data_IF_508401604944
#
_entry.id   IF_508401604944
#
_cell.length_a   1.000
_cell.length_b   1.000
_cell.length_c   1.000
_cell.angle_alpha   90.00
_cell.angle_beta   90.00
_cell.angle_gamma   90.00
#
_symmetry.space_group_name_H-M   'P 1'
#
loop_
_entity.id
_entity.type
_entity.pdbx_description
1 polymer ?
#
# COMPACT_ATOMS: atom_id res chain seq x y z
N UNK A 1 9.23 16.02 27.23
CA UNK A 1 8.86 14.50 26.63
C UNK A 1 8.83 13.95 24.86
N UNK A 2 9.73 13.20 24.88
CA UNK A 2 10.32 12.99 23.26
C UNK A 2 9.37 12.63 22.52
N UNK A 3 9.20 13.63 21.12
CA UNK A 3 8.78 13.15 20.34
C UNK A 3 8.67 11.19 19.96
N UNK A 4 7.72 10.12 19.57
CA UNK A 4 7.45 9.33 19.87
C UNK A 4 7.87 8.77 18.42
N UNK A 5 8.10 7.37 18.93
CA UNK A 5 8.69 6.11 17.56
C UNK A 5 8.32 6.45 16.43
N UNK A 6 9.16 7.06 15.01
CA UNK A 6 8.91 7.66 13.78
C UNK A 6 8.59 5.84 13.04
N UNK A 7 7.83 5.16 12.93
CA UNK A 7 7.93 3.81 12.12
C UNK A 7 6.19 4.02 11.98
N UNK A 8 6.24 3.58 10.38
CA UNK A 8 5.14 3.76 9.25
C UNK A 8 4.68 2.66 8.92
N UNK A 9 3.30 2.17 8.80
CA UNK A 9 3.26 0.66 7.85
C UNK A 9 2.15 1.68 6.57
N UNK A 10 2.63 0.97 5.53
CA UNK A 10 1.76 1.54 4.43
C UNK A 10 1.40 0.28 3.89
N UNK A 11 -0.25 0.11 3.21
CA UNK A 11 -0.96 -1.11 2.59
C UNK A 11 -1.29 -0.38 1.00
N UNK A 12 -0.22 -0.76 0.24
CA UNK A 12 -0.14 -0.58 -1.42
C UNK A 12 -0.33 -0.93 -2.11
N UNK A 13 -0.92 -0.82 -3.19
CA UNK A 13 -2.01 -1.87 -4.03
C UNK A 13 -1.26 -3.42 -4.85
N UNK A 14 -2.63 -3.95 -5.17
CA UNK A 14 -2.33 -5.02 -5.76
C UNK A 14 -0.79 -4.78 -6.71
N UNK A 15 0.32 -5.98 -6.26
CA UNK A 15 1.60 -5.74 -6.90
C UNK A 15 1.26 -7.13 -8.21
N UNK A 16 1.45 -6.75 -10.00
CA UNK A 16 1.86 -7.71 -10.58
C UNK A 16 2.82 -8.68 -10.37
N UNK A 17 2.71 -9.52 -10.18
CA UNK A 17 3.69 -10.60 -9.14
C UNK A 17 4.30 -11.58 -10.17
N UNK A 18 5.19 -11.82 -11.40
CA UNK A 18 5.08 -12.51 -12.29
C UNK A 18 3.98 -11.71 -13.51
N UNK A 19 4.95 -11.58 -14.89
CA UNK A 19 4.36 -11.64 -16.31
C UNK A 19 5.07 -12.45 -16.69
N UNK A 20 4.64 -13.01 -17.96
CA UNK A 20 5.33 -14.04 -18.80
C UNK A 20 5.88 -13.13 -19.67
N UNK A 21 7.50 -12.87 -20.04
CA UNK A 21 7.52 -12.07 -20.87
C UNK A 21 9.00 -12.93 -21.17
N UNK A 22 9.37 -12.81 -22.47
CA UNK A 22 10.95 -13.14 -23.28
C UNK A 22 10.41 -12.29 -24.67
N UNK A 23 11.92 -12.20 -25.49
CA UNK A 23 12.55 -11.92 -25.23
C UNK A 23 13.90 -10.72 -26.03
N UNK A 24 14.84 -10.29 -25.80
CA UNK A 24 15.69 -9.63 -26.95
C UNK A 24 15.24 -9.72 -28.26
N UNK A 25 15.66 -7.94 -28.35
CA UNK A 25 16.31 -7.70 -30.09
C UNK A 25 15.44 -6.14 -30.81
N UNK A 26 16.55 -5.33 -30.92
CA UNK A 26 16.39 -4.18 -31.98
C UNK A 26 15.47 -3.02 -31.69
N UNK A 27 15.99 -1.41 -31.25
CA UNK A 27 15.15 -0.72 -31.17
C UNK A 27 14.93 -0.02 -32.59
N UNK A 28 13.95 1.01 -33.09
CA UNK A 28 13.40 1.90 -32.16
C UNK A 28 12.34 2.00 -32.62
N UNK A 29 11.20 2.68 -31.10
CA UNK A 29 10.63 3.69 -31.58
C UNK A 29 8.88 3.12 -32.25
N UNK A 30 7.72 3.51 -31.24
CA UNK A 30 6.33 3.82 -31.54
C UNK A 30 5.17 2.48 -31.75
N UNK A 31 4.54 2.62 -31.28
CA UNK A 31 2.86 2.19 -31.51
C UNK A 31 2.90 0.50 -30.87
N UNK A 32 2.14 0.53 -30.10
CA UNK A 32 1.31 -0.58 -29.06
C UNK A 32 0.48 -1.47 -30.82
N UNK A 33 1.00 -3.01 -30.46
CA UNK A 33 -0.08 -3.54 -30.51
C UNK A 33 -0.10 -4.06 -29.18
N UNK A 34 -1.20 -5.31 -28.69
CA UNK A 34 -1.64 -6.24 -28.45
C UNK A 34 -0.15 -7.27 -28.38
N UNK A 35 -0.56 -8.56 -27.79
CA UNK A 35 -0.64 -9.91 -28.28
C UNK A 35 -0.45 -10.66 -26.87
N UNK A 36 -1.70 -11.35 -27.34
CA UNK A 36 -1.65 -12.91 -26.16
C UNK A 36 -0.78 -13.70 -26.78
N UNK A 37 -0.45 -14.65 -25.65
CA UNK A 37 -0.35 -16.16 -25.68
C UNK A 37 -1.05 -16.85 -25.20
N UNK A 38 -1.56 -17.89 -25.56
CA UNK A 38 -2.62 -19.08 -25.18
C UNK A 38 -1.22 -20.48 -24.71
N UNK A 39 -1.36 -20.91 -23.57
CA UNK A 39 -1.24 -21.90 -23.07
C UNK A 39 -2.38 -23.05 -23.15
N UNK A 40 -2.60 -23.81 -23.79
CA UNK A 40 -3.02 -25.18 -23.54
C UNK A 40 -2.56 -26.39 -22.99
N UNK A 41 -2.43 -26.90 -21.82
CA UNK A 41 -1.91 -27.68 -21.65
C UNK A 41 -2.66 -28.68 -20.70
N UNK A 42 -3.14 -30.07 -20.48
CA UNK A 42 -4.17 -30.68 -20.13
C UNK A 42 -4.51 -30.96 -18.56
N UNK A 43 -4.27 -29.92 -17.43
CA UNK A 43 -4.23 -30.05 -16.18
C UNK A 43 -4.05 -28.67 -15.89
N UNK A 44 -5.37 -27.75 -15.07
CA UNK A 44 -5.23 -26.79 -14.86
C UNK A 44 -5.39 -25.45 -15.39
N UNK A 45 -6.99 -25.08 -15.54
CA UNK A 45 -6.76 -23.78 -16.57
C UNK A 45 -6.30 -22.31 -15.90
N UNK A 46 -5.64 -21.02 -16.65
CA UNK A 46 -5.20 -20.80 -16.47
C UNK A 46 -5.56 -19.27 -15.27
N UNK A 47 -4.54 -18.98 -14.19
CA UNK A 47 -5.03 -17.55 -13.58
C UNK A 47 -5.15 -16.73 -13.74
N UNK A 48 -6.54 -16.17 -14.24
CA UNK A 48 -7.24 -15.03 -14.77
C UNK A 48 -7.26 -14.14 -13.69
N UNK A 49 -6.95 -12.89 -13.68
CA UNK A 49 -7.45 -11.65 -12.47
C UNK A 49 -7.13 -10.87 -14.01
N UNK A 50 -8.21 -9.57 -13.33
CA UNK A 50 -8.38 -8.23 -14.30
C UNK A 50 -7.65 -7.03 -13.19
N UNK A 51 -5.97 -7.29 -13.76
CA UNK A 51 -5.50 -6.12 -13.13
C UNK A 51 -5.86 -4.43 -13.15
N UNK A 52 -5.50 -3.69 -12.28
CA UNK A 52 -6.09 -2.18 -12.21
C UNK A 52 -6.09 -1.49 -14.01
N UNK A 53 -5.49 -2.09 -14.77
CA UNK A 53 -5.25 -1.95 -16.19
C UNK A 53 -6.19 -2.60 -17.41
N UNK A 54 -7.47 -3.33 -16.79
CA UNK A 54 -8.60 -3.39 -17.20
C UNK A 54 -8.57 -4.35 -18.25
N UNK A 55 -7.39 -5.15 -18.57
CA UNK A 55 -7.11 -6.21 -19.32
C UNK A 55 -7.00 -7.38 -18.96
N UNK A 56 -7.81 -8.58 -19.01
CA UNK A 56 -7.84 -9.91 -18.42
C UNK A 56 -6.23 -10.27 -18.92
N UNK A 57 -5.31 -10.68 -17.77
CA UNK A 57 -4.00 -11.23 -17.91
C UNK A 57 -4.28 -11.95 -17.05
N UNK A 58 -2.86 -13.05 -17.52
CA UNK A 58 -2.67 -14.03 -16.44
C UNK A 58 -1.76 -13.86 -15.84
N UNK A 59 -2.28 -13.21 -14.55
CA UNK A 59 -1.36 -12.89 -13.31
C UNK A 59 -1.68 -13.71 -12.01
N UNK A 60 -0.66 -13.32 -11.37
CA UNK A 60 -1.14 -13.48 -9.78
C UNK A 60 -1.42 -12.51 -9.30
N UNK A 61 -1.89 -11.93 -7.97
CA UNK A 61 -1.74 -10.42 -7.42
C UNK A 61 -1.65 -10.83 -5.70
N UNK A 62 -0.72 -10.41 -5.39
CA UNK A 62 -0.52 -10.32 -4.30
C UNK A 62 -0.57 -8.96 -3.02
N UNK A 63 -1.64 -9.05 -2.20
CA UNK A 63 -1.57 -7.97 -1.10
C UNK A 63 -0.34 -7.99 -0.11
N UNK A 64 0.43 -6.83 -0.03
CA UNK A 64 1.45 -6.33 0.74
C UNK A 64 1.40 -5.69 2.09
N UNK A 65 1.77 -6.02 3.33
CA UNK A 65 2.01 -4.71 3.72
C UNK A 65 3.37 -4.26 4.03
N UNK A 66 3.61 -3.06 4.00
CA UNK A 66 5.19 -2.16 4.14
C UNK A 66 5.62 -1.77 5.61
N UNK A 67 6.63 -2.20 6.15
CA UNK A 67 7.02 -1.10 7.53
C UNK A 67 8.45 0.18 6.95
N UNK A 68 7.89 1.03 7.02
CA UNK A 68 9.07 2.28 7.33
C UNK A 68 9.36 2.42 8.62
N UNK A 69 10.77 3.01 8.94
CA UNK A 69 11.19 3.73 9.68
C UNK A 69 12.06 4.48 9.51
N UNK A 70 12.84 5.10 10.04
CA UNK A 70 14.14 6.14 10.06
C UNK A 70 15.14 5.37 9.65
N UNK A 71 15.62 4.07 9.70
CA UNK A 71 16.21 3.23 9.51
C UNK A 71 16.04 2.25 8.25
N UNK A 72 15.05 2.43 7.69
CA UNK A 72 14.67 2.06 5.98
C UNK A 72 13.19 1.61 5.77
N UNK A 73 12.59 0.73 5.06
CA UNK A 73 11.61 0.20 4.17
C UNK A 73 11.65 -1.65 4.10
N UNK A 74 10.66 -2.25 4.97
CA UNK A 74 10.63 -3.89 4.37
C UNK A 74 9.13 -3.59 4.36
N UNK A 75 9.19 -4.99 3.39
CA UNK A 75 7.84 -5.66 3.58
C UNK A 75 8.04 -7.05 4.43
N UNK A 76 6.39 -6.98 5.27
CA UNK A 76 6.54 -7.49 6.68
C UNK A 76 4.96 -8.32 6.48
N UNK A 77 4.41 -8.43 5.64
CA UNK A 77 3.17 -9.28 5.69
C UNK A 77 2.90 -9.60 3.95
N UNK A 78 2.35 -10.73 3.42
CA UNK A 78 1.64 -10.71 2.37
C UNK A 78 0.63 -11.51 2.02
N UNK A 79 0.10 -11.54 1.33
CA UNK A 79 -1.41 -12.72 1.31
C UNK A 79 -1.54 -12.79 -0.35
N UNK A 80 -1.98 -13.65 -0.74
CA UNK A 80 -2.53 -14.09 -2.15
C UNK A 80 -3.77 -13.77 -2.78
N UNK A 81 -4.15 -13.03 -3.33
CA UNK A 81 -5.68 -12.39 -3.40
C UNK A 81 -6.73 -13.29 -4.73
N UNK A 82 -6.98 -14.50 -4.14
CA UNK A 82 -8.14 -15.12 -4.78
C UNK A 82 -9.19 -14.68 -5.46
N UNK A 83 -9.44 -14.69 -6.40
CA UNK A 83 -10.64 -14.40 -7.10
C UNK A 83 -12.18 -15.14 -6.64
N UNK A 84 -12.94 -14.49 -7.04
CA UNK A 84 -14.43 -15.29 -6.48
C UNK A 84 -14.36 -16.90 -7.27
N UNK A 85 -14.12 -16.64 -8.32
CA UNK A 85 -14.55 -17.86 -9.22
C UNK A 85 -12.96 -18.73 -9.16
N UNK A 86 -12.22 -18.65 -8.19
CA UNK A 86 -10.93 -19.85 -7.65
C UNK A 86 -12.22 -20.59 -6.01
N UNK A 87 -12.32 -19.52 -5.90
CA UNK A 87 -13.09 -20.75 -4.62
C UNK A 87 -14.34 -21.15 -4.34
N UNK A 88 -15.06 -20.36 -5.72
CA UNK A 88 -16.05 -21.38 -5.92
C UNK A 88 -15.70 -22.68 -6.49
N UNK A 89 -14.48 -23.13 -6.90
CA UNK A 89 -14.51 -24.20 -7.50
C UNK A 89 -13.18 -24.68 -6.59
N UNK A 90 -13.91 -25.66 -5.72
CA UNK A 90 -12.72 -26.55 -4.83
C UNK A 90 -12.03 -27.37 -5.32
N UNK A 91 -11.88 -27.89 -6.40
CA UNK A 91 -11.19 -29.54 -6.82
C UNK A 91 -10.21 -27.96 -7.18
N UNK A 92 -10.85 -27.47 -8.24
CA UNK A 92 -9.10 -26.65 -8.83
C UNK A 92 -8.51 -25.87 -7.39
N UNK A 93 -8.84 -25.24 -6.51
CA UNK A 93 -8.29 -25.09 -5.07
C UNK A 93 -7.32 -25.86 -4.73
N UNK A 94 -7.67 -27.17 -4.35
CA UNK A 94 -7.11 -28.92 -3.91
C UNK A 94 -5.85 -28.50 -5.05
N UNK A 95 -6.10 -29.10 -6.70
CA UNK A 95 -4.82 -29.22 -7.16
C UNK A 95 -4.02 -27.93 -7.32
N UNK A 96 -4.49 -26.55 -6.97
CA UNK A 96 -3.34 -25.46 -6.83
C UNK A 96 -2.80 -25.57 -5.17
N UNK A 97 -3.00 -27.05 -4.01
CA UNK A 97 -2.71 -26.68 -2.90
C UNK A 97 -3.65 -25.73 -1.63
N UNK A 98 -4.49 -25.30 -2.69
CA UNK A 98 -5.30 -23.76 -1.63
C UNK A 98 -5.85 -24.68 -0.62
N UNK A 99 -5.36 -24.29 0.52
CA UNK A 99 -6.49 -24.96 1.87
C UNK A 99 -7.99 -24.88 1.56
N UNK A 100 -8.77 -25.71 2.59
CA UNK A 100 -10.24 -25.39 2.10
C UNK A 100 -10.85 -24.77 3.02
N UNK A 101 -10.09 -23.96 3.90
CA UNK A 101 -10.86 -23.10 4.76
C UNK A 101 -10.54 -21.24 3.78
N UNK A 102 -9.65 -21.86 3.21
CA UNK A 102 -9.67 -19.92 2.60
C UNK A 102 -10.48 -19.91 1.51
N UNK A 103 -11.60 -19.23 1.62
CA UNK A 103 -12.44 -18.50 1.10
C UNK A 103 -11.79 -17.13 0.38
N UNK A 104 -13.33 -16.86 -0.29
CA UNK A 104 -13.23 -14.91 -0.97
C UNK A 104 -12.95 -13.89 0.49
N UNK A 105 -12.05 -13.30 -0.21
CA UNK A 105 -11.81 -12.05 0.84
C UNK A 105 -11.51 -10.80 -0.17
N UNK A 106 -12.53 -9.95 0.07
CA UNK A 106 -11.52 -8.46 -0.37
C UNK A 106 -10.68 -7.99 0.13
N UNK A 107 -9.68 -7.28 -0.59
CA UNK A 107 -8.69 -6.49 -0.69
C UNK A 107 -8.96 -5.68 0.58
N UNK A 108 -9.86 -5.07 0.40
CA UNK A 108 -10.21 -4.30 2.20
C UNK A 108 -9.62 -5.50 3.01
N UNK A 109 -10.55 -6.46 3.32
CA UNK A 109 -10.41 -7.74 4.48
C UNK A 109 -9.27 -7.94 4.60
N UNK A 110 -8.31 -8.35 3.38
CA UNK A 110 -7.27 -9.13 3.57
C UNK A 110 -6.47 -8.02 4.02
N UNK A 111 -6.45 -6.46 4.10
CA UNK A 111 -5.45 -5.46 4.07
C UNK A 111 -6.00 -5.72 5.93
N UNK A 112 -7.20 -5.29 6.55
CA UNK A 112 -7.66 -5.35 7.75
C UNK A 112 -6.92 -6.80 8.80
N UNK A 113 -7.09 -8.21 8.28
CA UNK A 113 -6.36 -9.16 8.28
C UNK A 113 -5.16 -9.16 8.26
N UNK A 114 -4.30 -8.49 7.99
CA UNK A 114 -2.82 -8.49 7.64
C UNK A 114 -2.22 -7.09 8.76
N UNK A 115 -3.30 -5.93 8.85
CA UNK A 115 -2.91 -5.29 10.26
C UNK A 115 -3.47 -5.86 11.83
N UNK A 116 -4.41 -6.59 11.44
CA UNK A 116 -4.70 -7.23 13.32
C UNK A 116 -3.51 -8.28 13.27
N UNK A 117 -2.68 -8.71 12.33
CA UNK A 117 -1.85 -9.83 12.77
C UNK A 117 -0.79 -9.01 12.98
N UNK A 118 -0.31 -7.97 12.16
CA UNK A 118 0.87 -7.14 12.78
C UNK A 118 0.59 -6.97 14.21
N UNK A 119 -0.54 -6.25 14.67
CA UNK A 119 -0.96 -5.82 15.93
C UNK A 119 -0.81 -6.67 16.87
N UNK A 120 -1.45 -8.07 16.63
CA UNK A 120 -1.39 -8.93 17.18
C UNK A 120 0.38 -9.39 17.63
N UNK A 121 1.05 -9.42 16.43
CA UNK A 121 2.98 -9.67 16.46
C UNK A 121 3.41 -8.65 17.27
N UNK A 122 2.53 -7.42 18.26
CA UNK A 122 3.00 -6.08 18.62
C UNK A 122 3.79 -5.39 18.03
N UNK A 123 3.54 -5.12 16.84
CA UNK A 123 3.93 -4.10 15.80
C UNK A 123 3.34 -3.00 15.52
N UNK A 124 3.29 -1.82 16.57
CA UNK A 124 2.80 -0.43 17.19
C UNK A 124 3.11 0.54 15.93
N UNK A 125 2.91 0.65 14.32
CA UNK A 125 3.62 1.84 14.24
C UNK A 125 2.82 3.08 14.62
N UNK A 126 3.11 3.81 14.23
CA UNK A 126 3.02 5.71 14.83
C UNK A 126 1.79 6.04 13.99
N UNK A 127 1.98 5.31 12.82
CA UNK A 127 0.72 5.50 11.46
C UNK A 127 0.63 4.81 10.80
N UNK A 128 -0.50 4.48 10.11
CA UNK A 128 -0.95 3.49 8.66
C UNK A 128 -1.07 4.48 7.44
N UNK A 129 -0.68 4.41 6.51
CA UNK A 129 -1.02 4.86 5.23
C UNK A 129 -1.20 3.95 4.06
N UNK A 130 -2.43 4.44 3.30
CA UNK A 130 -3.43 3.35 2.17
C UNK A 130 -3.08 4.35 0.93
N UNK A 131 -3.35 3.52 0.13
CA UNK A 131 -4.51 3.92 -1.39
C UNK A 131 -5.99 4.36 -1.50
N UNK A 132 -6.14 4.81 -2.34
CA UNK A 132 -7.67 4.89 -2.19
C UNK A 132 -8.62 3.95 -2.47
N UNK A 133 -8.40 2.70 -2.71
CA UNK A 133 -9.01 1.43 -3.22
C UNK A 133 -9.30 1.03 -1.81
N UNK A 134 -8.32 1.07 -0.98
CA UNK A 134 -8.41 0.65 0.64
C UNK A 134 -9.17 1.70 1.56
N UNK A 135 -8.48 3.36 1.66
CA UNK A 135 -9.35 4.64 1.40
C UNK A 135 -10.51 4.74 1.67
N UNK A 136 -11.29 4.53 0.47
CA UNK A 136 -12.93 4.94 0.75
C UNK A 136 -13.50 3.60 1.74
N UNK A 137 -13.05 2.68 1.66
CA UNK A 137 -13.48 1.94 3.03
C UNK A 137 -13.94 2.81 4.08
N UNK A 138 -15.09 3.12 5.04
CA UNK A 138 -16.00 3.75 5.45
C UNK A 138 -15.58 2.86 7.02
N UNK A 139 -15.55 1.31 6.42
CA UNK A 139 -15.55 0.13 7.62
C UNK A 139 -13.95 0.12 7.83
N UNK A 140 -12.94 0.04 7.08
CA UNK A 140 -11.80 -0.28 7.56
C UNK A 140 -11.01 0.87 7.84
N UNK A 141 -11.70 2.44 8.19
CA UNK A 141 -11.31 3.47 8.60
C UNK A 141 -11.71 3.78 9.56
N UNK A 142 -12.96 3.17 10.24
CA UNK A 142 -13.75 3.04 12.10
C UNK A 142 -13.12 1.81 12.63
N UNK A 143 -12.69 0.82 11.63
CA UNK A 143 -12.21 -0.89 12.93
C UNK A 143 -10.80 0.03 12.84
N UNK A 144 -9.50 1.13 12.10
CA UNK A 144 -8.82 1.41 12.72
C UNK A 144 -8.60 2.62 13.83
N UNK A 145 -9.85 3.46 13.55
CA UNK A 145 -10.23 4.51 14.63
C UNK A 145 -10.57 3.66 16.05
N UNK A 146 -11.22 2.37 15.97
CA UNK A 146 -11.48 1.67 17.19
C UNK A 146 -10.16 0.55 17.94
N UNK A 147 -9.32 0.47 17.02
CA UNK A 147 -7.84 0.44 17.82
C UNK A 147 -6.58 1.49 18.17
N UNK A 148 -7.53 2.67 18.37
CA UNK A 148 -6.89 4.13 18.18
C UNK A 148 -5.29 3.97 17.45
N UNK A 149 -5.34 3.89 15.94
CA UNK A 149 -4.63 3.63 15.16
C UNK A 149 -4.42 4.62 13.99
N UNK A 150 -3.32 5.83 14.43
CA UNK A 150 -3.59 6.80 13.70
C UNK A 150 -3.56 6.48 12.13
N UNK A 151 -4.05 7.03 11.14
CA UNK A 151 -3.62 6.96 9.83
C UNK A 151 -3.89 8.13 8.89
N UNK A 152 -3.48 7.98 7.88
CA UNK A 152 -3.52 9.09 6.55
C UNK A 152 -4.14 8.29 5.05
N UNK A 153 -5.43 8.04 4.94
CA UNK A 153 -5.39 6.90 3.67
C UNK A 153 -6.08 7.97 2.50
N UNK A 154 -5.87 7.58 1.73
CA UNK A 154 -6.04 8.35 0.32
C UNK A 154 -7.78 8.23 0.04
N UNK A 155 -8.14 8.97 -0.55
CA UNK A 155 -9.93 8.54 -0.73
C UNK A 155 -9.94 9.53 -2.24
N UNK A 156 -11.48 8.90 -2.53
CA UNK A 156 -12.20 9.69 -3.89
C UNK A 156 -12.45 11.04 -3.80
N UNK A 157 -12.42 11.90 -4.75
CA UNK A 157 -12.88 13.40 -4.69
C UNK A 157 -14.81 13.14 -4.29
N UNK A 158 -15.46 11.91 -4.41
CA UNK A 158 -16.38 11.98 -3.97
C UNK A 158 -16.89 11.10 -3.19
N UNK A 159 -15.88 11.29 -2.21
CA UNK A 159 -16.00 10.43 -1.31
C UNK A 159 -16.51 11.41 -0.08
N UNK A 160 -18.02 10.98 0.54
CA UNK A 160 -19.05 11.50 1.69
C UNK A 160 -18.49 11.43 2.83
N UNK A 161 -17.39 12.88 3.95
CA UNK A 161 -17.78 12.72 5.08
C UNK A 161 -18.13 14.12 6.11
N UNK A 162 -18.46 13.05 7.04
CA UNK A 162 -19.08 13.71 8.37
C UNK A 162 -18.17 15.14 8.50
N UNK A 163 -18.98 16.28 8.55
CA UNK A 163 -18.45 17.51 8.42
C UNK A 163 -18.26 17.59 10.14
N UNK A 164 -18.07 19.17 10.90
CA UNK A 164 -18.39 19.61 11.82
C UNK A 164 -19.41 20.35 12.31
N UNK A 165 -20.35 20.62 11.51
CA UNK A 165 -21.56 20.97 11.60
C UNK A 165 -22.61 19.83 11.49
N UNK A 166 -22.19 18.51 11.39
CA UNK A 166 -23.12 17.54 12.03
C UNK A 166 -23.52 17.05 10.37
N UNK A 167 -23.20 17.68 9.49
CA UNK A 167 -23.80 17.30 7.87
C UNK A 167 -22.98 16.16 7.71
N UNK A 168 -23.61 15.60 5.82
CA UNK A 168 -22.64 14.94 5.18
C UNK A 168 -21.79 16.20 3.89
N UNK A 169 -20.72 16.03 3.69
CA UNK A 169 -20.37 16.94 2.52
C UNK A 169 -19.48 15.79 1.74
N UNK A 170 -19.20 16.14 0.14
CA UNK A 170 -18.18 15.52 -0.01
C UNK A 170 -17.27 16.33 -0.27
N UNK A 171 -15.97 15.38 -0.29
CA UNK A 171 -14.70 16.35 -0.01
C UNK A 171 -13.90 17.16 -1.00
N UNK A 172 -14.76 16.90 -2.55
CA UNK A 172 -14.02 17.61 -3.58
C UNK A 172 -14.84 19.25 -3.17
N UNK A 173 -15.96 19.10 -2.84
CA UNK A 173 -16.68 20.60 -2.45
C UNK A 173 -16.08 21.07 -1.25
N UNK A 174 -15.96 20.38 -0.40
CA UNK A 174 -15.42 21.06 0.86
C UNK A 174 -13.68 21.73 1.07
N UNK A 175 -13.13 21.08 -0.12
CA UNK A 175 -11.65 21.38 -0.64
C UNK A 175 -11.71 22.56 -1.70
N UNK A 176 -12.67 22.74 -2.65
CA UNK A 176 -13.17 23.57 -3.54
C UNK A 176 -13.29 25.18 -2.56
N UNK A 177 -14.22 25.01 -1.53
CA UNK A 177 -14.60 26.12 -0.54
C UNK A 177 -13.49 26.81 0.24
N UNK A 178 -12.30 26.35 0.21
CA UNK A 178 -11.06 26.90 0.66
C UNK A 178 -10.30 28.13 0.29
N UNK A 179 -10.34 29.25 0.90
CA UNK A 179 -9.01 30.15 1.04
C UNK A 179 -7.99 30.18 0.04
N UNK A 180 -7.26 30.81 -0.57
CA UNK A 180 -6.07 30.14 -1.11
C UNK A 180 -5.33 30.55 -0.13
N UNK A 181 -5.21 31.08 1.37
CA UNK A 181 -4.80 31.43 2.26
C UNK A 181 -4.25 30.08 3.67
N UNK A 182 -5.38 29.18 3.13
CA UNK A 182 -5.53 27.98 3.29
C UNK A 182 -4.61 26.50 3.20
N UNK A 183 -3.59 27.47 2.20
CA UNK A 183 -2.79 26.18 1.34
C UNK A 183 -1.21 26.86 1.65
N UNK A 184 -0.70 25.43 1.96
CA UNK A 184 1.01 26.19 2.38
C UNK A 184 2.35 25.18 1.57
N UNK A 185 2.90 25.72 0.82
CA UNK A 185 3.86 24.84 -0.14
C UNK A 185 4.65 23.73 0.88
N UNK A 186 4.44 22.78 0.54
CA UNK A 186 5.27 21.76 1.51
C UNK A 186 5.57 20.62 1.07
N UNK A 187 6.89 20.23 1.45
CA UNK A 187 8.05 19.03 0.68
C UNK A 187 7.30 17.65 1.91
N UNK A 188 6.73 16.78 0.80
CA UNK A 188 6.47 15.18 1.01
C UNK A 188 7.45 14.64 1.41
N UNK A 189 8.77 14.80 1.32
CA UNK A 189 9.87 13.98 1.11
C UNK A 189 10.54 14.00 0.37
N UNK A 190 11.95 13.40 0.69
CA UNK A 190 12.95 13.77 -0.76
C UNK A 190 12.43 12.71 -2.05
N UNK A 191 12.43 12.80 -3.16
CA UNK A 191 12.00 12.36 -4.44
C UNK A 191 13.38 12.16 -5.44
N UNK A 192 13.13 11.53 -6.41
CA UNK A 192 14.46 11.47 -7.54
C UNK A 192 14.83 12.28 -7.58
N UNK A 193 14.04 13.49 -8.44
CA UNK A 193 14.55 14.87 -8.98
C UNK A 193 14.50 15.68 -8.07
N UNK A 194 14.71 15.43 -6.75
CA UNK A 194 14.44 16.72 -5.56
C UNK A 194 13.70 16.65 -4.85
N UNK A 195 13.23 17.64 -3.65
CA UNK A 195 12.01 17.25 -2.73
C UNK A 195 10.80 17.95 -3.20
N UNK A 196 9.78 16.79 -3.01
CA UNK A 196 8.50 16.63 -3.59
C UNK A 196 7.46 17.30 -3.17
N UNK A 197 7.78 18.46 -3.69
CA UNK A 197 6.51 20.02 -3.35
C UNK A 197 5.69 19.94 -3.84
N UNK A 198 4.48 20.21 -2.56
CA UNK A 198 3.05 20.18 -3.29
C UNK A 198 2.18 21.58 -2.05
N UNK A 199 1.30 22.26 -2.85
CA UNK A 199 0.56 22.61 -2.19
C UNK A 199 -0.30 21.24 -1.39
N UNK A 200 -0.83 22.12 0.29
CA UNK A 200 -1.18 21.34 1.26
C UNK A 200 -2.35 22.26 1.92
N UNK A 201 -3.14 21.26 2.08
CA UNK A 201 -4.35 22.41 2.79
C UNK A 201 -5.50 21.16 4.03
N UNK A 202 -5.30 21.46 4.86
CA UNK A 202 -6.74 20.68 5.78
C UNK A 202 -7.63 21.16 6.28
N UNK A 203 -8.83 21.20 6.38
CA UNK A 203 -9.57 20.76 7.24
C UNK A 203 -10.34 20.40 8.66
N UNK A 204 -10.32 20.20 9.78
CA UNK A 204 -11.55 19.75 10.29
C UNK A 204 -12.84 18.76 10.07
N UNK A 205 -12.41 17.52 10.39
CA UNK A 205 -14.00 17.14 9.58
C UNK A 205 -14.83 16.26 10.98
N UNK A 206 -15.53 15.99 11.37
CA UNK A 206 -16.77 15.34 12.32
C UNK A 206 -16.22 16.41 13.56
N UNK A 207 -17.85 16.26 14.36
CA UNK A 207 -17.75 16.43 15.31
C UNK A 207 -17.68 15.41 16.74
N UNK A 208 -17.27 15.78 17.91
CA UNK A 208 -16.69 14.74 18.96
C UNK A 208 -15.72 13.69 18.70
N UNK A 209 -14.55 14.31 18.71
CA UNK A 209 -13.40 13.78 18.70
C UNK A 209 -13.41 13.15 20.06
N UNK A 210 -12.38 11.91 20.06
CA UNK A 210 -12.13 11.23 21.59
C UNK A 210 -11.06 12.23 22.10
N UNK A 211 -11.28 12.49 23.05
CA UNK A 211 -10.17 13.59 23.66
C UNK A 211 -8.37 13.10 23.32
N UNK A 212 -7.51 14.14 22.84
CA UNK A 212 -6.71 14.09 22.76
C UNK A 212 -6.26 13.60 21.05
N UNK A 213 -7.81 13.36 20.21
CA UNK A 213 -7.55 12.55 18.51
C UNK A 213 -8.17 13.95 18.00
N UNK A 214 -8.41 13.62 16.68
CA UNK A 214 -8.38 14.40 15.66
C UNK A 214 -8.81 13.62 14.25
N UNK A 215 -9.54 14.48 13.64
CA UNK A 215 -9.93 13.61 12.08
C UNK A 215 -9.91 15.11 11.27
N UNK A 216 -9.19 15.06 10.16
CA UNK A 216 -9.14 15.83 9.27
C UNK A 216 -9.21 15.31 7.73
N UNK A 217 -10.01 16.19 6.93
CA UNK A 217 -9.77 15.69 5.40
C UNK A 217 -8.04 16.75 5.14
N UNK A 218 -8.05 16.15 4.18
CA UNK A 218 -6.21 16.40 3.88
C UNK A 218 -6.80 16.79 2.62
N UNK A 219 -5.67 18.11 1.71
CA UNK A 219 -5.95 17.81 0.26
C UNK A 219 -4.26 18.32 -0.05
N UNK A 220 -4.00 17.49 -1.36
CA UNK A 220 -2.96 18.01 -1.78
C UNK A 220 -2.74 18.33 -3.30
N UNK A 221 -2.40 19.74 -3.90
CA UNK A 221 -2.56 20.04 -5.04
C UNK A 221 -1.31 20.27 -5.83
N UNK A 222 -0.74 19.64 -6.86
CA UNK A 222 0.17 19.44 -7.84
C UNK A 222 0.60 20.92 -8.38
N UNK A 223 1.82 21.59 -8.18
CA UNK A 223 2.27 23.01 -8.08
C UNK A 223 1.98 23.00 -10.02
N UNK A 224 2.94 21.95 -10.01
CA UNK A 224 2.54 22.20 -12.40
C UNK A 224 1.29 21.77 -12.57
N UNK A 225 0.53 20.60 -12.51
CA UNK A 225 -0.46 20.31 -13.09
C UNK A 225 -1.73 20.82 -12.28
N UNK A 226 -1.52 21.41 -11.21
CA UNK A 226 -2.84 21.64 -10.52
C UNK A 226 -3.71 20.70 -9.57
N UNK A 227 -3.35 19.00 -10.77
CA UNK A 227 -3.99 17.98 -9.99
C UNK A 227 -4.29 18.28 -8.24
N UNK A 228 -5.42 17.83 -7.89
CA UNK A 228 -5.82 17.29 -6.56
C UNK A 228 -5.81 15.78 -5.92
N UNK A 229 -5.20 15.61 -5.36
CA UNK A 229 -5.62 13.97 -4.22
C UNK A 229 -6.17 14.67 -3.39
N UNK A 230 -6.74 13.64 -2.29
CA UNK A 230 -7.83 13.93 -1.31
C UNK A 230 -7.16 12.70 -0.08
N UNK A 231 -7.41 13.30 1.28
CA UNK A 231 -6.67 11.97 2.26
C UNK A 231 -7.97 12.36 3.23
N UNK A 232 -8.16 11.14 4.06
CA UNK A 232 -8.84 11.56 5.29
C UNK A 232 -7.76 10.12 6.19
N UNK A 233 -7.48 11.55 7.35
CA UNK A 233 -6.84 11.45 8.67
C UNK A 233 -7.16 11.37 10.23
N UNK A 234 -6.56 10.32 10.59
CA UNK A 234 -7.04 10.61 12.14
C UNK A 234 -5.47 10.35 13.24
N UNK A 235 -5.80 11.02 14.41
CA UNK A 235 -4.51 10.78 14.86
C UNK A 235 -4.61 12.13 15.83
N UNK A 236 -3.34 12.44 16.86
CA UNK A 236 -3.23 12.69 17.51
C UNK A 236 -3.60 14.14 17.37
N UNK A 237 -4.51 15.13 18.24
CA UNK A 237 -5.72 16.18 18.06
C UNK A 237 -3.55 17.73 17.38
N UNK A 238 -2.87 17.36 18.00
CA UNK A 238 -1.73 18.29 17.89
C UNK A 238 -0.94 18.20 16.61
N UNK A 239 -1.58 17.32 15.66
CA UNK A 239 -0.72 16.47 14.79
C UNK A 239 -0.37 17.95 13.94
N UNK A 240 0.57 18.54 13.07
CA UNK A 240 0.99 19.70 12.67
C UNK A 240 0.71 18.95 10.94
N UNK A 241 0.26 20.39 10.01
CA UNK A 241 -0.20 19.77 8.86
C UNK A 241 1.03 19.59 7.73
N UNK A 242 2.35 19.70 8.67
CA UNK A 242 3.79 19.69 7.43
C UNK A 242 3.91 18.59 7.71
N UNK A 243 3.50 17.28 8.88
CA UNK A 243 3.63 16.03 9.27
C UNK A 243 2.54 15.18 9.17
N UNK A 244 1.33 15.76 8.41
CA UNK A 244 0.32 14.99 7.71
C UNK A 244 1.00 14.91 6.10
N UNK A 245 1.58 15.89 5.73
CA UNK A 245 2.23 16.03 4.32
C UNK A 245 3.30 15.04 4.07
N UNK A 246 3.99 14.71 4.78
CA UNK A 246 4.84 13.78 4.87
C UNK A 246 4.61 12.77 5.18
N UNK A 247 4.00 12.62 6.35
CA UNK A 247 3.09 10.82 6.27
C UNK A 247 2.41 10.53 4.97
N UNK A 248 1.82 11.53 4.32
CA UNK A 248 0.96 11.31 2.91
C UNK A 248 1.91 10.52 2.07
N UNK A 249 2.82 11.30 2.01
CA UNK A 249 4.61 11.20 0.93
C UNK A 249 5.17 10.11 1.33
N UNK A 250 4.97 9.56 2.70
CA UNK A 250 5.75 7.96 3.26
C UNK A 250 5.10 6.76 2.47
N UNK A 251 3.89 7.26 1.40
CA UNK A 251 3.37 5.99 1.20
C UNK A 251 4.08 5.81 -0.02
N UNK A 252 4.94 6.27 -1.03
CA UNK A 252 6.13 6.04 -2.13
C UNK A 252 7.22 4.85 -1.59
N UNK A 253 6.89 4.85 -0.17
CA UNK A 253 7.92 3.46 0.11
C UNK A 253 7.93 2.55 0.00
N UNK A 254 6.32 2.29 0.23
CA UNK A 254 5.96 0.94 -0.62
C UNK A 254 6.49 0.25 -1.79
N UNK A 255 6.32 1.69 -2.67
CA UNK A 255 6.29 1.37 -4.16
C UNK A 255 8.37 1.44 -4.55
N UNK A 256 9.03 1.83 -3.80
CA UNK A 256 10.50 1.39 -3.58
C UNK A 256 10.47 -0.50 -2.64
N UNK A 257 10.16 -0.67 -1.96
CA UNK A 257 10.04 -1.43 -1.48
C UNK A 257 9.94 -2.29 -2.40
N UNK A 258 8.90 -2.34 -3.36
CA UNK A 258 8.86 -3.44 -4.42
C UNK A 258 9.87 -3.48 -5.20
N UNK A 259 10.10 -2.41 -5.62
CA UNK A 259 11.05 -2.28 -7.13
C UNK A 259 12.79 -2.79 -6.53
N UNK A 260 12.97 -2.16 -4.92
CA UNK A 260 14.77 -3.31 -4.56
C UNK A 260 14.14 -4.52 -4.32
N UNK A 261 12.94 -5.24 -3.48
CA UNK A 261 12.71 -6.66 -3.77
C UNK A 261 12.79 -7.52 -4.59
N UNK A 262 11.91 -6.70 -6.26
CA UNK A 262 11.97 -7.38 -7.30
C UNK A 262 13.31 -7.26 -7.60
N UNK A 263 14.44 -6.05 -7.71
CA UNK A 263 15.44 -5.96 -8.57
C UNK A 263 16.69 -6.60 -7.87
N UNK A 264 16.41 -6.68 -6.17
CA UNK A 264 17.54 -7.28 -5.17
C UNK A 264 17.40 -8.90 -4.63
N UNK A 265 15.59 -8.95 -5.00
CA UNK A 265 15.53 -10.23 -4.04
C UNK A 265 14.42 -11.40 -4.29
N UNK A 266 14.49 -11.19 -5.99
CA UNK A 266 13.86 -11.96 -7.08
C UNK A 266 12.21 -12.03 -6.92
N UNK A 267 11.74 -11.15 -6.20
CA UNK A 267 10.03 -11.31 -5.64
C UNK A 267 9.61 -11.46 -6.59
N UNK A 268 9.75 -11.11 -8.22
CA UNK A 268 8.78 -11.68 -9.15
C UNK A 268 9.51 -12.92 -10.35
N UNK A 269 10.53 -13.13 -9.80
CA UNK A 269 11.46 -13.81 -10.28
C UNK A 269 10.92 -15.33 -10.38
N UNK A 270 9.87 -15.77 -10.34
CA UNK A 270 9.59 -17.06 -10.60
C UNK A 270 8.29 -17.51 -11.35
N UNK A 271 8.09 -19.04 -11.26
CA UNK A 271 6.78 -19.55 -11.91
C UNK A 271 6.02 -20.71 -11.37
N UNK A 272 5.95 -20.29 -10.13
CA UNK A 272 5.44 -21.34 -9.10
C UNK A 272 4.10 -21.08 -9.69
N UNK A 273 2.99 -22.35 -9.81
CA UNK A 273 1.34 -22.05 -9.86
C UNK A 273 0.49 -22.63 -8.59
N UNK A 274 1.40 -22.97 -7.57
CA UNK A 274 0.77 -23.82 -5.94
C UNK A 274 1.17 -22.82 -5.30
N UNK A 275 0.44 -22.98 -4.34
CA UNK A 275 -0.23 -22.05 -3.41
C UNK A 275 0.64 -22.44 -2.13
N UNK A 276 1.25 -23.75 -1.71
CA UNK A 276 2.89 -23.52 -0.95
C UNK A 276 3.68 -22.80 -1.47
N UNK A 277 4.43 -23.35 -2.73
CA UNK A 277 5.48 -22.92 -3.54
C UNK A 277 5.35 -21.30 -3.63
N UNK A 278 3.96 -20.73 -3.73
CA UNK A 278 4.50 -19.10 -4.00
C UNK A 278 4.45 -18.35 -2.32
N UNK A 279 3.78 -19.03 -1.17
CA UNK A 279 3.86 -18.34 -0.32
C UNK A 279 5.43 -18.71 0.23
N UNK A 280 6.27 -19.81 -0.17
CA UNK A 280 7.24 -19.79 0.37
C UNK A 280 8.41 -19.00 -0.99
N UNK A 281 8.19 -18.85 -2.14
CA UNK A 281 9.57 -17.93 -2.52
C UNK A 281 8.87 -16.63 -2.15
N UNK A 282 8.02 -16.07 -1.46
CA UNK A 282 7.53 -14.64 -1.60
C UNK A 282 8.15 -14.42 -0.06
N UNK A 283 7.54 -15.10 0.65
CA UNK A 283 8.59 -14.69 2.28
C UNK A 283 10.26 -15.19 1.94
N UNK A 284 10.65 -16.01 1.52
CA UNK A 284 12.41 -16.00 1.05
C UNK A 284 12.82 -14.50 0.66
N UNK A 285 12.02 -14.44 -0.88
CA UNK A 285 11.81 -12.68 -0.82
C UNK A 285 12.20 -11.76 -0.16
N UNK A 286 11.01 -11.94 0.80
CA UNK A 286 11.01 -10.84 1.57
C UNK A 286 12.28 -11.00 2.47
N UNK A 287 12.19 -11.70 2.71
CA UNK A 287 13.81 -12.12 3.73
C UNK A 287 14.82 -11.60 3.93
N UNK A 288 14.82 -12.11 2.24
CA UNK A 288 16.45 -11.66 1.69
C UNK A 288 16.42 -9.95 1.76
N UNK A 289 15.00 -9.71 1.08
CA UNK A 289 14.82 -7.78 0.91
C UNK A 289 14.98 -7.17 2.49
N UNK A 290 14.67 -7.56 3.25
CA UNK A 290 14.85 -7.32 4.48
C UNK A 290 16.03 -7.31 5.38
N UNK A 291 16.60 -8.50 5.13
CA UNK A 291 17.82 -9.00 5.56
C UNK A 291 19.07 -7.57 4.88
N UNK A 292 18.92 -7.34 3.42
CA UNK A 292 19.41 -6.17 2.46
C UNK A 292 19.61 -5.18 2.96
N UNK A 293 17.93 -4.55 3.61
CA UNK A 293 17.88 -3.81 3.89
C UNK A 293 18.52 -3.03 5.62
N UNK A 294 18.40 -4.04 6.41
CA UNK A 294 19.54 -4.01 7.57
C UNK A 294 20.98 -4.07 7.56
N UNK A 295 21.32 -4.82 6.31
CA UNK A 295 22.92 -4.95 6.47
C UNK A 295 23.02 -3.49 5.74
N UNK A 296 22.84 -3.07 4.54
CA UNK A 296 23.21 -1.58 4.00
C UNK A 296 23.10 -0.57 5.54
N UNK A 297 21.76 -0.42 6.36
CA UNK A 297 22.03 0.29 7.34
C UNK A 297 23.18 0.34 8.82
N UNK A 298 23.19 -0.96 9.11
CA UNK A 298 24.23 -1.30 9.55
C UNK A 298 25.72 -0.95 8.90
N UNK A 299 25.97 -1.43 7.70
CA UNK A 299 27.22 -0.84 7.09
C UNK A 299 27.42 0.65 6.79
N UNK A 300 26.62 1.39 6.32
CA UNK A 300 26.18 2.70 6.96
C UNK A 300 26.60 3.73 8.04
N UNK A 301 26.53 2.74 8.88
CA UNK A 301 26.80 3.00 10.74
C UNK A 301 28.62 2.46 10.91
N UNK A 302 28.94 1.79 9.95
CA UNK A 302 30.61 0.98 10.49
C UNK A 302 30.25 -0.04 11.59
N UNK A 303 29.21 -0.61 11.39
CA UNK A 303 28.77 -2.04 12.12
C UNK A 303 28.83 -3.02 11.05
N UNK A 304 29.22 -4.57 11.49
CA UNK A 304 29.53 -5.23 10.44
C UNK A 304 27.40 -6.45 10.95
N UNK A 305 27.54 -6.46 9.19
CA UNK A 305 26.44 -7.51 9.33
C UNK A 305 25.91 -8.42 10.27
N UNK A 306 24.78 -8.72 10.47
CA UNK A 306 24.37 -9.80 11.35
C UNK A 306 24.75 -11.03 10.67
N UNK A 307 25.73 -11.62 11.09
CA UNK A 307 25.75 -13.17 10.67
C UNK A 307 24.69 -13.83 10.39
N UNK A 308 24.00 -14.64 9.65
CA UNK A 308 22.96 -15.41 10.06
C UNK A 308 23.70 -16.45 10.41
N UNK A 309 23.12 -16.22 11.37
CA UNK A 309 23.10 -17.80 12.80
C UNK A 309 22.52 -18.97 11.98
N UNK A 310 22.64 -19.92 11.23
CA UNK A 310 22.17 -21.10 10.96
C UNK A 310 21.99 -22.07 12.27
#
# INVERSE_FOLDING_TARGET
>A
MRCGRRSWIGCMPVSRVGSLGRSRGGGPASTCPGWSRAWTGPTGGPWRSRPPAGRIENCQVGVFLAYRSAKGHALIDRQLYLPQAWTDDRDRCRQAGIPDEVGFATKVEMARTMLARAFAAGITPGWVTMDEAYGQSKSLRVWMEEHDQAHVVATRRNDDVVTTSMGFARVDKLIAALPGRAWSRISAGPGAHGPREYWWARIPIRVFWRPGRGHWLLARRNISTGELAYYVCYGPRRTRLMDLARIAGTRWAVEECFQQAKGQAGLDEYQVRDWRAWYAHITLSMAAHAWLVVAKTLTAKGETAPAAAY
#
